data_IF_489983209892
#
_entry.id   IF_489983209892
#
_cell.length_a   1.000
_cell.length_b   1.000
_cell.length_c   1.000
_cell.angle_alpha   90.00
_cell.angle_beta   90.00
_cell.angle_gamma   90.00
#
_symmetry.space_group_name_H-M   'P 1'
#
loop_
_entity.id
_entity.type
_entity.pdbx_description
1 polymer ?
#
# COMPACT_ATOMS: atom_id res chain seq x y z
N UNK A 1 14.12 -7.06 1.47
CA UNK A 1 14.41 -5.84 1.28
C UNK A 1 15.72 -4.80 1.19
N UNK A 2 16.44 -5.19 2.50
CA UNK A 2 17.67 -5.01 2.65
C UNK A 2 19.06 -5.18 1.56
N UNK A 3 18.72 -6.22 1.56
CA UNK A 3 20.54 -6.74 0.12
C UNK A 3 19.40 -6.07 -0.90
N UNK A 4 18.24 -5.65 -1.51
CA UNK A 4 17.96 -5.13 -2.78
C UNK A 4 18.72 -3.97 -2.59
N UNK A 5 18.04 -2.45 -1.21
CA UNK A 5 18.67 -1.93 -1.47
C UNK A 5 20.30 -1.28 -1.67
N UNK A 6 20.90 -2.28 -1.08
CA UNK A 6 22.56 -2.36 -0.92
C UNK A 6 22.48 -2.79 -2.48
N UNK A 7 21.94 -3.68 -2.85
CA UNK A 7 22.32 -3.87 -4.97
C UNK A 7 22.23 -2.61 -5.28
N UNK A 8 21.16 -1.70 -5.15
CA UNK A 8 20.55 -0.48 -5.89
C UNK A 8 21.76 0.80 -5.81
N UNK A 9 22.85 0.19 -4.47
CA UNK A 9 23.26 1.13 -3.97
C UNK A 9 23.67 2.99 -3.92
N UNK A 10 21.88 3.53 -4.38
CA UNK A 10 21.58 4.48 -3.91
C UNK A 10 21.77 5.20 -2.61
N UNK A 11 22.62 6.29 -2.35
CA UNK A 11 22.34 6.75 -0.72
C UNK A 11 20.90 7.37 -0.02
N UNK A 12 19.91 7.08 -0.97
CA UNK A 12 18.72 7.70 -0.41
C UNK A 12 17.86 7.15 -1.59
N UNK A 13 16.59 6.75 -0.91
CA UNK A 13 15.48 6.30 -1.53
C UNK A 13 14.31 6.91 -1.21
N UNK A 14 13.22 7.36 -1.88
CA UNK A 14 11.94 7.41 -1.60
C UNK A 14 10.89 6.30 -1.76
N UNK A 15 10.78 5.92 -0.59
CA UNK A 15 9.78 4.68 -0.54
C UNK A 15 8.03 5.16 -0.76
N UNK A 16 7.78 4.05 -1.34
CA UNK A 16 6.16 4.35 -1.37
C UNK A 16 5.72 2.24 -1.32
N UNK A 17 4.81 2.49 -0.24
CA UNK A 17 4.49 1.03 0.12
C UNK A 17 2.86 0.70 0.34
N UNK A 18 2.47 0.15 -0.38
CA UNK A 18 1.13 -0.37 -0.23
C UNK A 18 0.67 -1.34 0.84
N UNK A 19 0.21 -1.47 2.35
CA UNK A 19 -0.29 -2.39 3.10
C UNK A 19 1.37 -3.24 3.46
N UNK A 20 1.83 -4.14 2.59
CA UNK A 20 2.47 -5.26 3.93
C UNK A 20 3.82 -4.12 2.70
N UNK A 21 3.94 -3.40 2.15
CA UNK A 21 5.25 -2.88 1.64
C UNK A 21 4.97 -1.45 2.04
N UNK A 22 4.11 -0.78 3.13
CA UNK A 22 4.84 -0.06 4.34
C UNK A 22 4.86 -0.11 5.28
N UNK A 23 4.37 -1.67 5.39
CA UNK A 23 5.00 -1.97 7.03
C UNK A 23 6.39 -2.33 6.53
N UNK A 24 7.06 -3.35 5.42
CA UNK A 24 8.38 -3.43 5.04
C UNK A 24 9.40 -1.89 5.01
N UNK A 25 8.46 -0.37 4.59
CA UNK A 25 8.96 0.90 4.66
C UNK A 25 8.91 1.50 5.69
N UNK A 26 8.03 1.00 6.78
CA UNK A 26 8.06 1.05 8.47
C UNK A 26 9.68 0.54 8.66
N UNK A 27 10.02 -0.45 8.97
CA UNK A 27 10.43 -1.26 9.37
C UNK A 27 11.92 -1.01 9.00
N UNK A 28 12.02 -0.92 7.71
CA UNK A 28 13.84 -0.14 6.90
C UNK A 28 13.89 1.31 7.61
N UNK A 29 13.17 2.05 7.92
CA UNK A 29 12.57 3.63 8.18
C UNK A 29 13.80 3.82 9.66
N UNK A 30 12.98 2.72 10.29
CA UNK A 30 14.17 3.05 11.48
C UNK A 30 15.06 2.14 11.96
N UNK A 31 16.02 1.48 10.85
CA UNK A 31 17.24 1.53 10.92
C UNK A 31 18.07 2.68 11.12
N UNK A 32 19.16 3.00 11.85
CA UNK A 32 19.92 3.74 11.98
C UNK A 32 20.55 4.51 10.95
N UNK A 33 20.93 3.55 9.66
CA UNK A 33 21.71 3.86 8.67
C UNK A 33 20.80 3.31 7.16
N UNK A 34 19.33 3.98 7.73
CA UNK A 34 18.30 3.99 6.86
C UNK A 34 18.12 5.14 5.42
N UNK A 35 17.97 3.99 4.54
CA UNK A 35 18.37 4.94 3.25
C UNK A 35 17.10 6.13 2.69
N UNK A 36 16.14 5.45 3.39
CA UNK A 36 14.36 6.38 3.18
C UNK A 36 14.73 7.62 3.52
N UNK A 37 14.49 8.43 2.61
CA UNK A 37 14.70 10.20 2.63
C UNK A 37 13.20 10.58 3.28
N UNK A 38 12.18 9.46 2.31
CA UNK A 38 10.72 10.17 2.72
C UNK A 38 10.02 8.73 2.62
N UNK A 39 8.91 8.15 2.98
CA UNK A 39 8.36 7.50 2.99
C UNK A 39 6.83 7.49 2.91
N UNK A 40 6.24 7.32 1.89
CA UNK A 40 4.75 7.43 1.86
C UNK A 40 4.02 5.80 2.00
N UNK A 41 3.23 5.57 3.19
CA UNK A 41 2.25 4.54 3.95
C UNK A 41 1.04 4.33 2.93
N UNK A 42 0.68 4.05 1.71
CA UNK A 42 -0.56 3.32 1.54
C UNK A 42 -1.67 2.73 1.95
N UNK A 43 -2.26 3.07 2.63
CA UNK A 43 -3.73 2.81 2.92
C UNK A 43 -3.23 1.27 4.68
N UNK A 44 -2.03 1.79 5.28
CA UNK A 44 -1.55 0.93 6.48
C UNK A 44 -0.88 1.75 7.19
N UNK A 45 -0.74 1.80 8.74
CA UNK A 45 -0.31 2.08 9.81
C UNK A 45 0.22 1.00 10.74
N UNK A 46 1.02 1.41 12.05
CA UNK A 46 1.35 0.78 12.71
C UNK A 46 0.75 -0.27 13.60
N UNK A 47 -0.40 -0.28 13.62
CA UNK A 47 -1.70 -0.93 13.80
C UNK A 47 -2.41 -1.77 13.17
N UNK A 48 -2.90 -3.19 13.28
CA UNK A 48 -3.55 -3.71 12.05
C UNK A 48 -4.19 -5.11 12.71
N UNK A 49 -5.41 -4.44 13.05
CA UNK A 49 -6.43 -5.70 13.94
C UNK A 49 -6.29 -7.30 13.37
N UNK A 50 -5.93 -8.43 13.93
CA UNK A 50 -6.08 -9.70 13.57
C UNK A 50 -6.74 -10.23 12.89
N UNK A 51 -8.31 -9.34 12.77
CA UNK A 51 -9.39 -9.77 12.15
C UNK A 51 -8.94 -9.12 10.85
N UNK A 52 -8.68 -7.61 10.56
CA UNK A 52 -8.48 -7.27 9.41
C UNK A 52 -7.46 -8.37 8.69
N UNK A 53 -6.49 -9.01 9.31
CA UNK A 53 -5.38 -9.67 8.60
C UNK A 53 -5.92 -11.20 8.45
N UNK A 54 -6.75 -11.72 9.29
CA UNK A 54 -7.64 -12.92 8.77
C UNK A 54 -8.42 -12.68 7.27
N UNK A 55 -8.61 -11.61 7.56
CA UNK A 55 -10.00 -11.59 5.68
C UNK A 55 -9.27 -11.13 4.46
N UNK A 56 -7.86 -10.61 5.10
CA UNK A 56 -6.66 -10.79 3.63
C UNK A 56 -6.07 -12.28 3.27
N UNK A 57 -6.06 -13.41 4.46
CA UNK A 57 -5.73 -14.25 4.31
C UNK A 57 -6.78 -15.07 3.73
N UNK A 58 -8.22 -15.14 3.97
CA UNK A 58 -9.22 -15.94 3.13
C UNK A 58 -8.97 -15.83 1.83
N UNK A 59 -8.31 -14.79 0.71
CA UNK A 59 -8.05 -14.41 -0.17
C UNK A 59 -6.19 -14.43 -0.98
N UNK A 60 -5.16 -13.91 -0.30
CA UNK A 60 -4.00 -14.07 -0.50
C UNK A 60 -3.57 -15.33 -0.09
N UNK A 61 -2.61 -15.46 -1.52
CA UNK A 61 -2.26 -17.14 -1.96
C UNK A 61 -3.34 -17.68 -2.35
N UNK A 62 -4.37 -17.48 -2.76
CA UNK A 62 -5.25 -18.86 -3.44
C UNK A 62 -4.76 -19.02 -4.94
N UNK A 63 -4.23 -20.23 -5.23
CA UNK A 63 -3.43 -20.31 -6.71
C UNK A 63 -4.88 -20.36 -7.67
N UNK A 64 -4.36 -19.17 -8.74
CA UNK A 64 -5.42 -18.79 -9.68
C UNK A 64 -4.54 -19.03 -10.89
N UNK A 65 -5.57 -19.52 -12.17
CA UNK A 65 -5.22 -20.31 -13.33
C UNK A 65 -6.35 -19.17 -14.51
N UNK A 66 -6.02 -18.56 -14.74
CA UNK A 66 -6.60 -18.25 -16.24
C UNK A 66 -6.42 -18.26 -17.97
N UNK A 67 -7.31 -18.70 -18.27
CA UNK A 67 -6.92 -19.32 -19.76
C UNK A 67 -6.85 -17.79 -20.05
N UNK A 68 -7.24 -16.69 -20.43
CA UNK A 68 -7.36 -15.61 -20.86
C UNK A 68 -7.20 -14.34 -19.91
N UNK A 69 -6.76 -13.44 -20.39
CA UNK A 69 -6.33 -11.81 -19.77
C UNK A 69 -7.59 -11.33 -19.09
N UNK A 70 -9.10 -11.64 -19.63
CA UNK A 70 -9.91 -11.21 -19.80
C UNK A 70 -10.75 -11.74 -18.21
N UNK A 71 -10.48 -12.82 -18.04
CA UNK A 71 -10.50 -13.94 -16.60
C UNK A 71 -10.00 -13.19 -15.69
N UNK A 72 -8.43 -13.08 -15.54
CA UNK A 72 -7.85 -12.22 -14.68
C UNK A 72 -7.96 -10.89 -14.33
N UNK A 73 -8.92 -10.06 -15.30
CA UNK A 73 -9.68 -9.24 -15.12
C UNK A 73 -10.35 -8.61 -14.28
N UNK A 74 -11.26 -9.88 -14.69
CA UNK A 74 -12.73 -10.17 -13.94
C UNK A 74 -12.73 -10.35 -12.55
N UNK A 75 -11.73 -11.36 -12.27
CA UNK A 75 -11.56 -12.04 -10.93
C UNK A 75 -11.07 -10.51 -10.40
N UNK A 76 -9.64 -9.89 -10.82
CA UNK A 76 -8.86 -8.92 -10.02
C UNK A 76 -10.44 -7.47 -9.96
N UNK A 77 -11.42 -7.61 -10.22
CA UNK A 77 -12.80 -6.53 -10.42
C UNK A 77 -13.34 -6.91 -9.05
N UNK A 78 -13.12 -7.85 -9.12
CA UNK A 78 -13.70 -8.74 -7.65
C UNK A 78 -13.24 -8.58 -6.48
N UNK A 79 -12.03 -9.28 -6.50
CA UNK A 79 -11.15 -9.17 -5.12
C UNK A 79 -10.31 -7.34 -4.81
N UNK A 80 -10.18 -7.06 -5.82
CA UNK A 80 -9.81 -5.62 -5.76
C UNK A 80 -10.57 -4.39 -5.99
N UNK A 81 -12.11 -4.69 -5.96
CA UNK A 81 -12.88 -3.80 -5.81
C UNK A 81 -12.98 -2.45 -4.78
N UNK A 82 -12.59 -2.73 -3.49
CA UNK A 82 -11.95 -1.86 -2.29
C UNK A 82 -11.05 -0.93 -3.03
N UNK A 83 -10.75 -0.99 -3.92
CA UNK A 83 -9.62 -0.14 -4.18
C UNK A 83 -10.15 1.29 -4.95
N UNK A 84 -11.10 1.55 -5.12
CA UNK A 84 -11.82 2.48 -5.55
C UNK A 84 -12.84 2.21 -6.70
N UNK A 85 -13.00 3.35 -7.40
CA UNK A 85 -13.71 3.92 -9.28
C UNK A 85 -12.41 3.80 -9.81
N UNK A 86 -11.96 2.90 -10.30
CA UNK A 86 -11.12 2.15 -11.55
C UNK A 86 -11.93 2.14 -13.08
N UNK A 87 -11.32 2.79 -14.06
CA UNK A 87 -11.79 2.51 -15.52
C UNK A 87 -11.61 1.11 -15.90
N UNK A 88 -12.06 0.97 -17.01
CA UNK A 88 -11.83 -0.51 -17.83
C UNK A 88 -10.54 -0.34 -18.16
N UNK A 89 -10.25 1.01 -18.83
CA UNK A 89 -8.76 1.37 -18.98
C UNK A 89 -7.32 0.46 -17.63
N UNK A 90 -7.90 0.92 -16.60
CA UNK A 90 -6.74 0.96 -15.71
C UNK A 90 -6.77 -0.57 -15.20
N UNK A 91 -8.29 -1.79 -15.02
CA UNK A 91 -8.40 -2.95 -14.50
C UNK A 91 -7.66 -3.27 -15.89
N UNK A 92 -7.93 -2.84 -17.15
CA UNK A 92 -7.11 -3.83 -18.18
C UNK A 92 -5.40 -4.06 -18.07
N UNK A 93 -5.28 -2.47 -17.75
CA UNK A 93 -3.73 -2.44 -17.25
C UNK A 93 -3.11 -2.76 -16.26
N UNK A 94 -4.25 -3.30 -14.86
CA UNK A 94 -3.93 -4.32 -13.21
C UNK A 94 -3.52 -5.62 -14.15
N UNK A 95 -4.48 -6.12 -14.73
CA UNK A 95 -4.38 -7.47 -15.20
C UNK A 95 -3.44 -7.82 -16.16
N UNK A 96 -2.86 -6.89 -16.83
CA UNK A 96 -2.11 -7.12 -17.80
C UNK A 96 -0.79 -7.57 -17.37
N UNK A 97 -0.17 -6.43 -16.31
CA UNK A 97 0.82 -6.13 -14.93
C UNK A 97 0.79 -6.90 -14.18
N UNK A 98 -0.37 -7.12 -13.87
CA UNK A 98 -0.02 -8.29 -12.65
C UNK A 98 -0.81 -9.51 -12.67
N UNK A 99 -0.11 -9.82 -14.02
CA UNK A 99 -0.26 -11.27 -13.94
C UNK A 99 1.22 -11.92 -14.79
N UNK A 100 1.65 -13.28 -14.34
CA UNK A 100 2.23 -13.49 -15.87
C UNK A 100 2.15 -15.33 -16.05
N UNK A 101 2.29 -15.67 -17.08
CA UNK A 101 2.18 -16.48 -17.55
C UNK A 101 3.24 -17.65 -17.21
N UNK A 102 1.97 -19.17 -16.92
CA UNK A 102 2.48 -20.52 -16.28
C UNK A 102 2.72 -21.02 -17.95
N UNK A 103 4.06 -22.17 -16.93
CA UNK A 103 4.04 -23.23 -18.51
C UNK A 103 3.14 -23.99 -18.80
N UNK A 104 2.29 -23.67 -18.50
CA UNK A 104 0.92 -24.41 -19.65
C UNK A 104 0.41 -23.69 -20.54
N UNK A 105 0.56 -22.22 -20.55
CA UNK A 105 0.47 -21.33 -21.23
C UNK A 105 -0.55 -20.56 -20.33
N UNK A 106 -1.45 -21.01 -19.69
CA UNK A 106 -2.15 -20.22 -18.20
C UNK A 106 -1.61 -18.90 -17.90
N UNK A 107 -2.29 -18.24 -17.06
CA UNK A 107 -2.47 -16.90 -16.32
C UNK A 107 -2.19 -17.01 -15.09
N UNK A 108 -1.05 -16.96 -14.03
CA UNK A 108 -2.02 -16.42 -12.91
C UNK A 108 -1.19 -15.34 -12.10
N UNK A 109 -2.24 -14.89 -11.04
CA UNK A 109 -1.51 -13.39 -10.14
C UNK A 109 0.27 -13.10 -10.01
N UNK A 110 0.83 -12.65 -10.50
CA UNK A 110 2.19 -12.04 -10.59
C UNK A 110 2.58 -12.30 -8.71
N UNK A 111 2.15 -13.13 -8.10
CA UNK A 111 2.79 -13.18 -6.58
C UNK A 111 3.49 -14.31 -6.39
N UNK A 112 4.02 -14.57 -5.22
CA UNK A 112 4.26 -16.06 -5.20
C UNK A 112 3.14 -16.54 -3.80
N UNK A 113 2.69 -17.25 -4.10
CA UNK A 113 1.36 -17.99 -3.25
C UNK A 113 2.02 -18.18 -1.67
N UNK A 114 3.13 -18.39 -1.57
CA UNK A 114 3.96 -19.12 -0.14
C UNK A 114 3.71 -17.61 0.69
N UNK A 115 3.43 -16.20 -0.12
CA UNK A 115 2.93 -15.15 0.69
C UNK A 115 1.88 -15.37 2.05
N UNK A 116 1.38 -16.30 1.44
CA UNK A 116 0.17 -16.41 2.43
C UNK A 116 0.42 -17.04 3.87
N UNK A 117 1.13 -17.97 3.44
CA UNK A 117 1.81 -18.24 5.48
C UNK A 117 1.68 -17.50 6.03
N UNK A 118 2.71 -16.44 6.20
CA UNK A 118 2.76 -15.42 6.98
C UNK A 118 1.11 -14.69 7.50
N UNK A 119 0.70 -14.63 6.46
CA UNK A 119 -1.25 -14.36 6.99
C UNK A 119 -1.72 -14.75 7.75
N UNK A 120 -1.28 -15.99 7.31
CA UNK A 120 -2.24 -17.44 7.93
C UNK A 120 -1.60 -18.05 9.75
N UNK A 121 -0.35 -17.30 9.61
CA UNK A 121 0.21 -17.58 11.08
C UNK A 121 0.02 -16.68 12.59
N UNK A 122 -0.57 -15.63 11.66
CA UNK A 122 -0.90 -13.91 12.54
C UNK A 122 -2.07 -14.83 13.71
N UNK A 123 -1.66 -14.69 14.86
CA UNK A 123 -2.75 -15.12 16.04
C UNK A 123 -3.00 -14.06 17.20
N UNK A 124 -2.41 -12.98 16.55
CA UNK A 124 -3.10 -11.87 17.23
C UNK A 124 -2.98 -10.37 16.15
N UNK A 125 -3.28 -9.43 16.95
CA UNK A 125 -3.30 -8.27 16.81
C UNK A 125 -1.54 -7.98 16.19
N UNK A 126 -1.04 -7.10 15.17
CA UNK A 126 -0.34 -6.42 15.09
C UNK A 126 -0.01 -5.05 15.70
N UNK A 127 0.83 -4.75 16.30
CA UNK A 127 1.46 -3.44 17.03
C UNK A 127 2.99 -3.12 16.69
N UNK A 128 3.34 -2.20 16.16
CA UNK A 128 4.56 -1.45 15.69
C UNK A 128 4.55 -0.46 15.96
N UNK A 129 3.65 0.09 16.87
CA UNK A 129 3.74 1.66 17.40
C UNK A 129 5.12 2.27 17.94
N UNK A 130 6.00 0.93 18.76
CA UNK A 130 7.37 1.26 18.97
C UNK A 130 8.18 1.23 18.19
N UNK A 131 7.96 0.95 17.05
CA UNK A 131 8.67 1.20 15.67
C UNK A 131 8.27 2.59 14.95
N UNK A 132 7.12 2.65 14.98
CA UNK A 132 6.73 3.70 14.07
C UNK A 132 7.41 5.18 14.64
N UNK A 133 7.09 5.00 15.73
CA UNK A 133 7.71 6.67 16.71
C UNK A 133 9.10 6.62 16.24
N UNK A 134 10.11 5.64 16.43
CA UNK A 134 11.64 5.96 15.76
C UNK A 134 11.77 6.01 14.35
N UNK A 135 11.05 6.19 13.33
CA UNK A 135 11.10 6.96 12.30
C UNK A 135 11.05 8.43 12.30
N UNK A 136 11.83 8.78 11.51
CA UNK A 136 13.01 10.59 11.65
C UNK A 136 12.30 10.93 10.06
N UNK A 137 11.96 10.45 9.04
CA UNK A 137 12.15 10.77 7.68
C UNK A 137 10.35 11.22 7.80
N UNK A 138 10.31 12.60 7.01
CA UNK A 138 9.12 12.89 6.55
C UNK A 138 7.63 11.36 6.19
N UNK A 139 6.81 11.62 6.45
CA UNK A 139 5.62 10.66 6.27
C UNK A 139 4.70 10.58 5.90
N UNK A 140 3.88 10.39 4.87
CA UNK A 140 2.65 10.73 4.39
C UNK A 140 2.12 9.42 4.30
N UNK A 141 0.56 9.24 4.84
CA UNK A 141 -0.62 8.36 4.91
C UNK A 141 -1.47 8.65 3.89
N UNK A 142 -1.77 7.76 3.52
CA UNK A 142 -2.85 7.67 2.31
C UNK A 142 -4.05 6.70 3.21
N UNK A 143 -5.18 7.40 3.39
CA UNK A 143 -6.15 6.45 4.10
C UNK A 143 -7.28 6.32 2.98
N UNK A 144 -7.38 5.40 2.63
CA UNK A 144 -8.88 4.86 2.03
C UNK A 144 -9.97 5.30 2.93
N UNK A 145 -11.26 6.01 2.01
CA UNK A 145 -11.98 6.38 3.02
C UNK A 145 -12.96 5.28 4.00
N UNK A 146 -13.28 4.38 3.50
CA UNK A 146 -14.00 2.76 3.54
C UNK A 146 -12.84 1.94 4.22
N UNK A 147 -11.54 2.08 4.10
CA UNK A 147 -10.50 1.61 4.77
C UNK A 147 -11.06 0.39 6.16
N UNK A 148 -11.02 -0.88 5.97
CA UNK A 148 -11.46 -1.95 7.23
C UNK A 148 -9.55 -1.88 8.09
N UNK A 149 -8.50 -1.86 6.89
CA UNK A 149 -7.16 -2.22 7.41
C UNK A 149 -6.75 -1.01 8.76
N UNK A 150 -6.85 0.42 8.01
CA UNK A 150 -6.57 1.48 8.48
C UNK A 150 -7.53 2.23 9.67
N UNK A 151 -7.51 2.26 10.80
CA UNK A 151 -8.95 2.90 11.03
C UNK A 151 -8.27 3.90 11.05
N UNK A 152 -9.87 4.95 11.28
CA UNK A 152 -9.49 6.11 11.09
C UNK A 152 -9.00 6.73 12.94
N UNK A 153 -8.84 6.12 13.74
CA UNK A 153 -8.23 5.97 15.29
C UNK A 153 -6.42 6.12 14.89
N UNK A 154 -6.29 4.67 14.34
CA UNK A 154 -4.96 5.27 14.08
C UNK A 154 -4.01 5.92 12.93
N UNK A 155 -5.20 6.00 12.21
CA UNK A 155 -4.70 7.45 11.01
C UNK A 155 -4.30 8.72 12.03
N UNK A 156 -5.66 9.24 13.04
CA UNK A 156 -5.20 9.96 13.65
C UNK A 156 -4.40 10.30 14.29
N UNK A 157 -3.73 9.27 15.10
CA UNK A 157 -2.69 9.18 16.22
C UNK A 157 -1.87 9.04 15.33
N UNK A 158 -1.36 8.47 14.32
CA UNK A 158 -0.17 8.63 13.37
C UNK A 158 0.13 10.67 12.84
N UNK A 159 -0.61 11.04 12.89
CA UNK A 159 -0.49 12.71 12.86
C UNK A 159 0.42 13.23 14.25
N UNK A 160 0.16 12.81 15.44
CA UNK A 160 0.17 13.14 16.90
C UNK A 160 1.67 12.41 17.08
N UNK A 161 1.97 11.26 16.44
CA UNK A 161 2.86 10.40 17.26
C UNK A 161 3.95 10.14 16.34
N UNK A 162 4.73 9.79 17.05
CA UNK A 162 6.10 9.60 16.10
C UNK A 162 6.55 10.53 15.06
N UNK A 163 7.12 10.27 13.66
CA UNK A 163 7.20 11.52 12.72
C UNK A 163 6.20 11.92 12.22
N UNK A 164 5.13 12.04 12.74
CA UNK A 164 3.66 13.40 12.76
C UNK A 164 3.30 12.84 11.80
N UNK A 165 2.85 12.02 11.01
CA UNK A 165 2.67 11.95 9.14
C UNK A 165 1.90 12.85 8.90
N UNK A 166 1.64 13.37 7.63
CA UNK A 166 0.69 13.85 6.68
C UNK A 166 -0.16 13.16 6.45
N UNK A 167 -1.58 13.53 6.61
CA UNK A 167 -2.93 12.24 6.57
C UNK A 167 -3.36 13.13 5.44
N UNK A 168 -4.00 12.14 4.32
CA UNK A 168 -4.39 12.30 3.36
C UNK A 168 -5.75 11.60 3.69
N UNK A 169 -6.62 11.19 3.33
CA UNK A 169 -7.87 10.45 3.08
C UNK A 169 -8.61 10.71 1.65
N UNK A 170 -8.50 9.37 1.05
CA UNK A 170 -8.66 9.12 -0.49
C UNK A 170 -10.53 8.76 -0.14
N UNK A 171 -11.09 9.51 -0.92
CA UNK A 171 -12.66 9.04 -1.10
C UNK A 171 -13.13 8.39 -1.95
N UNK A 172 -14.03 7.14 -1.45
CA UNK A 172 -14.84 6.20 -2.14
C UNK A 172 -13.81 5.01 -2.22
N UNK A 173 -12.24 4.92 -1.63
CA UNK A 173 -11.50 3.68 -1.51
C UNK A 173 -11.69 2.97 -0.11
N UNK A 174 -11.35 1.83 -0.29
CA UNK A 174 -10.98 1.14 0.95
C UNK A 174 -9.57 0.73 0.58
N UNK A 175 -9.44 -0.59 1.54
CA UNK A 175 -8.11 -1.04 1.33
C UNK A 175 -7.16 -1.68 -0.26
N UNK A 176 -6.89 -1.26 -0.96
CA UNK A 176 -6.15 0.33 -0.92
C UNK A 176 -6.18 1.03 -1.71
N UNK A 177 -6.38 2.26 -1.70
CA UNK A 177 -5.80 3.49 -2.57
C UNK A 177 -5.45 2.64 -3.66
N UNK A 178 -5.61 2.94 -5.36
CA UNK A 178 -5.34 2.33 -6.11
C UNK A 178 -3.59 3.28 -6.59
N UNK A 179 -3.59 4.06 -6.56
CA UNK A 179 -2.57 4.98 -6.73
C UNK A 179 -2.71 5.29 -8.50
N UNK A 180 -3.75 5.09 -9.03
CA UNK A 180 -3.97 5.08 -10.39
C UNK A 180 -4.64 6.82 -11.22
N UNK A 181 -5.54 7.39 -9.91
CA UNK A 181 -6.11 8.05 -10.35
C UNK A 181 -4.78 9.56 -10.29
N UNK A 182 -4.97 10.44 -11.39
CA UNK A 182 -4.24 11.66 -11.42
C UNK A 182 -3.97 12.73 -10.22
N UNK A 183 -5.20 13.33 -9.35
CA UNK A 183 -4.83 13.15 -7.73
C UNK A 183 -4.45 12.62 -7.09
N UNK A 184 -4.11 11.20 -7.09
CA UNK A 184 -3.38 10.53 -5.92
C UNK A 184 -1.84 10.39 -6.54
N UNK A 185 -1.95 10.53 -7.58
CA UNK A 185 -0.47 10.58 -8.42
C UNK A 185 0.69 11.80 -8.24
N UNK A 186 -0.35 12.98 -8.52
CA UNK A 186 0.19 14.24 -8.40
C UNK A 186 0.52 14.46 -6.87
N UNK A 187 -0.90 13.86 -5.58
CA UNK A 187 -0.07 14.44 -4.02
C UNK A 187 1.32 13.28 -3.65
N UNK A 188 1.33 12.32 -4.41
CA UNK A 188 2.42 11.41 -3.80
C UNK A 188 3.50 12.44 -5.11
N UNK A 189 3.57 12.22 -6.09
CA UNK A 189 4.97 13.18 -6.50
C UNK A 189 5.25 14.73 -6.12
N UNK A 190 3.89 15.27 -5.41
CA UNK A 190 4.61 16.57 -4.97
C UNK A 190 5.15 16.22 -3.22
N UNK A 191 4.33 15.43 -2.36
CA UNK A 191 5.49 14.87 -1.40
C UNK A 191 6.75 14.60 -1.90
N UNK A 192 6.97 13.52 -2.39
CA UNK A 192 8.31 13.17 -3.09
C UNK A 192 9.32 14.22 -3.27
N UNK A 193 9.24 14.91 -4.22
CA UNK A 193 9.59 16.35 -4.03
C UNK A 193 9.82 17.05 -2.98
N UNK A 194 8.85 17.40 -2.37
CA UNK A 194 8.89 18.82 -1.66
C UNK A 194 9.16 18.00 -0.02
N UNK A 195 8.60 16.54 0.48
CA UNK A 195 8.50 16.54 1.40
C UNK A 195 6.71 17.48 2.47
N UNK A 196 6.00 18.10 1.98
CA UNK A 196 5.17 18.97 2.63
C UNK A 196 4.50 19.23 1.08
N UNK A 197 2.76 19.83 1.94
CA UNK A 197 1.51 20.21 0.77
C UNK A 197 1.61 21.21 1.33
N UNK A 198 1.02 21.94 0.39
CA UNK A 198 0.44 23.19 0.64
C UNK A 198 -1.25 23.04 0.41
N UNK A 199 -2.01 23.81 1.53
CA UNK A 199 -3.43 23.76 1.68
C UNK A 199 -4.43 23.25 0.53
N UNK A 200 -3.99 24.03 -0.78
CA UNK A 200 -4.32 23.91 -2.02
C UNK A 200 -4.02 21.85 -2.47
N UNK A 201 -2.94 21.56 -2.74
CA UNK A 201 -3.07 20.47 -2.66
C UNK A 201 -3.49 19.31 -2.28
N UNK A 202 -3.48 19.39 -0.86
CA UNK A 202 -4.60 18.79 -0.03
C UNK A 202 -6.34 18.77 -0.53
N UNK A 203 -6.59 19.68 -0.94
CA UNK A 203 -8.01 19.61 -1.43
C UNK A 203 -7.90 19.62 -2.74
N UNK A 204 -7.12 19.42 -3.46
CA UNK A 204 -7.23 18.63 -4.63
C UNK A 204 -7.25 17.22 -4.53
N UNK A 205 -6.70 16.86 -4.03
CA UNK A 205 -6.73 15.22 -3.67
C UNK A 205 -7.55 14.58 -3.06
N UNK A 206 -8.29 15.06 -1.98
CA UNK A 206 -9.67 14.92 -2.14
C UNK A 206 -10.74 14.80 -2.28
N UNK A 207 -10.60 15.72 -3.91
CA UNK A 207 -11.67 16.52 -4.66
C UNK A 207 -11.69 15.64 -5.88
N UNK A 208 -10.60 14.39 -6.07
CA UNK A 208 -10.68 13.70 -7.30
C UNK A 208 -12.22 12.48 -7.31
N UNK A 209 -12.93 12.56 -7.89
CA UNK A 209 -14.20 11.77 -7.73
C UNK A 209 -13.75 11.68 -9.80
#
# INVERSE_FOLDING_TARGET
>A
MTALLRHIGAPQVDWVGTSMGGIIGMMLATKPDSPIRRLVLNDIGPFVSQESIKRIADYVGNKTSFAHLYEAEIYMREIYAPFGKLSDKDWRHMAKHGTWALPDGNLTLAYDPAISINFKAVAKDLDLWSLYEKIICPVLVLKGEKSDILSNATAEAMTKRGPKAMLVKVAGAGHAPALMGKGQIDLVVAFLKKGCFSRMERASATASR
#
